data_IF_164029509989
#
_entry.id   IF_164029509989
#
_cell.length_a   1.000
_cell.length_b   1.000
_cell.length_c   1.000
_cell.angle_alpha   90.00
_cell.angle_beta   90.00
_cell.angle_gamma   90.00
#
_symmetry.space_group_name_H-M   'P 1'
#
loop_
_entity.id
_entity.type
_entity.pdbx_description
1 polymer ?
#
# COMPACT_ATOMS: atom_id res chain seq x y z
N UNK A 1 -16.93 4.13 5.50
CA UNK A 1 -15.90 4.69 5.00
C UNK A 1 -14.77 4.12 4.66
N UNK A 2 -14.32 4.21 3.49
CA UNK A 2 -13.60 3.14 3.38
C UNK A 2 -11.83 3.23 2.59
N UNK A 3 -10.68 2.89 3.21
CA UNK A 3 -9.23 3.91 3.21
C UNK A 3 -8.66 2.55 2.63
N UNK A 4 -8.13 2.77 1.27
CA UNK A 4 -6.72 1.74 1.28
C UNK A 4 -5.76 2.22 1.54
N UNK A 5 -4.67 1.45 2.09
CA UNK A 5 -3.30 1.71 2.35
C UNK A 5 -2.34 0.79 1.24
N UNK A 6 -1.59 1.38 1.10
CA UNK A 6 -0.42 1.11 -0.21
C UNK A 6 0.52 1.08 0.27
N UNK A 7 1.86 -0.30 0.43
CA UNK A 7 3.21 0.05 0.62
C UNK A 7 3.33 -0.59 -0.87
N UNK A 8 4.96 -0.06 -1.50
CA UNK A 8 5.14 -0.08 -2.96
C UNK A 8 6.59 0.58 -2.97
N UNK A 9 7.38 -0.18 -4.10
CA UNK A 9 8.85 0.10 -4.12
C UNK A 9 9.64 0.62 -3.33
N UNK A 10 10.27 -0.50 -2.08
CA UNK A 10 10.90 -0.25 -1.59
C UNK A 10 11.37 -1.48 -0.84
N UNK A 11 10.72 -1.92 0.21
CA UNK A 11 10.93 -3.13 0.85
C UNK A 11 9.64 -4.51 0.05
N UNK A 12 8.63 -5.15 0.78
CA UNK A 12 7.59 -5.71 0.57
C UNK A 12 6.65 -5.34 0.31
N UNK A 13 5.73 -5.04 -1.18
CA UNK A 13 4.91 -4.52 -1.13
C UNK A 13 3.76 -5.29 -0.34
N UNK A 14 2.54 -4.41 -0.35
CA UNK A 14 1.72 -4.51 0.64
C UNK A 14 0.44 -3.69 0.29
N UNK A 15 -1.04 -4.21 0.46
CA UNK A 15 -2.06 -3.20 1.06
C UNK A 15 -3.40 -3.63 2.32
N UNK A 16 -3.69 -2.50 2.88
CA UNK A 16 -4.77 -2.90 3.81
C UNK A 16 -5.93 -2.15 3.36
N UNK A 17 -7.22 -2.59 3.63
CA UNK A 17 -8.46 -2.06 3.85
C UNK A 17 -9.42 -2.07 4.90
N UNK A 18 -9.31 -0.73 5.46
CA UNK A 18 -10.05 0.08 6.55
C UNK A 18 -11.63 0.27 5.73
N UNK A 19 -12.54 -0.05 6.82
CA UNK A 19 -13.49 0.24 7.06
C UNK A 19 -13.76 1.03 8.42
N UNK A 20 -14.54 2.00 8.17
CA UNK A 20 -14.99 3.22 9.75
C UNK A 20 -13.62 3.08 11.02
N UNK A 21 -12.56 2.50 10.25
CA UNK A 21 -11.12 2.43 11.21
C UNK A 21 -11.45 1.13 11.71
N UNK A 22 -11.93 0.35 11.33
CA UNK A 22 -11.83 -1.46 11.61
C UNK A 22 -10.73 -1.52 10.31
N UNK A 23 -10.33 -2.68 10.70
CA UNK A 23 -9.06 -3.64 9.46
C UNK A 23 -9.99 -4.44 8.99
N UNK A 24 -10.39 -4.18 7.73
CA UNK A 24 -11.61 -5.54 6.85
C UNK A 24 -10.43 -6.79 6.29
N UNK A 25 -8.86 -6.05 6.01
CA UNK A 25 -8.04 -6.98 5.02
C UNK A 25 -6.76 -6.31 5.05
N UNK A 26 -5.79 -6.92 5.22
CA UNK A 26 -4.83 -7.10 5.04
C UNK A 26 -3.51 -8.16 4.54
N UNK A 27 -2.61 -7.45 3.32
CA UNK A 27 -1.96 -8.87 2.82
C UNK A 27 -0.79 -8.60 1.99
N UNK A 28 0.12 -9.25 2.15
CA UNK A 28 1.44 -8.59 1.48
C UNK A 28 1.55 -9.46 0.06
N UNK A 29 2.13 -8.77 -0.73
CA UNK A 29 1.86 -8.97 -2.40
C UNK A 29 2.65 -10.33 -2.73
N UNK A 30 3.99 -10.63 -1.91
CA UNK A 30 4.62 -12.24 -1.61
C UNK A 30 4.03 -13.52 -1.61
N UNK A 31 3.21 -12.89 -1.07
CA UNK A 31 2.18 -14.56 -0.35
C UNK A 31 1.51 -14.91 -1.95
N UNK A 32 1.21 -14.04 -3.18
CA UNK A 32 0.11 -14.19 -4.40
C UNK A 32 1.34 -14.12 -5.22
N UNK A 33 2.53 -13.46 -5.68
CA UNK A 33 3.43 -13.46 -6.58
C UNK A 33 4.56 -14.86 -6.33
N UNK A 34 4.71 -15.12 -4.93
CA UNK A 34 5.57 -16.00 -4.35
C UNK A 34 6.98 -15.54 -4.97
N UNK A 35 7.43 -14.37 -4.98
CA UNK A 35 8.53 -13.86 -5.00
C UNK A 35 8.80 -13.16 -3.90
N UNK A 36 9.90 -13.51 -2.98
CA UNK A 36 10.22 -13.17 -1.27
C UNK A 36 10.58 -11.18 -1.72
N UNK A 37 10.14 -10.92 -0.91
CA UNK A 37 10.05 -9.55 -0.71
C UNK A 37 9.74 -8.71 -2.13
N UNK A 38 8.33 -9.07 -2.84
CA UNK A 38 8.22 -8.15 -3.72
C UNK A 38 7.94 -6.86 -3.81
N UNK A 39 9.08 -5.91 -4.51
CA UNK A 39 8.94 -4.54 -4.13
C UNK A 39 7.53 -3.83 -5.22
N UNK A 40 7.40 -5.04 -5.99
CA UNK A 40 6.37 -4.47 -7.09
C UNK A 40 5.13 -3.71 -6.90
N UNK A 41 4.09 -3.45 -7.24
CA UNK A 41 3.03 -2.98 -7.25
C UNK A 41 1.92 -3.49 -6.25
N UNK A 42 1.15 -3.67 -5.48
CA UNK A 42 0.41 -4.73 -4.79
C UNK A 42 -0.82 -5.30 -5.45
N UNK A 43 -0.68 -5.00 -6.93
CA UNK A 43 -1.92 -5.64 -7.20
C UNK A 43 -2.60 -7.02 -6.89
N UNK A 44 -2.17 -7.49 -6.41
CA UNK A 44 -2.75 -8.76 -5.80
C UNK A 44 -3.74 -8.42 -4.88
N UNK A 45 -2.38 -8.03 -3.80
CA UNK A 45 -2.83 -7.80 -2.28
C UNK A 45 -4.12 -6.70 -2.51
N UNK A 46 -4.16 -5.33 -3.22
CA UNK A 46 -5.41 -4.89 -3.20
C UNK A 46 -7.12 -5.83 -3.91
N UNK A 47 -6.65 -6.41 -4.62
CA UNK A 47 -7.30 -7.04 -5.70
C UNK A 47 -8.04 -8.33 -4.28
N UNK A 48 -7.64 -8.83 -3.44
CA UNK A 48 -7.86 -9.61 -2.34
C UNK A 48 -8.16 -8.49 -1.06
N UNK A 49 -7.89 -7.28 -0.54
CA UNK A 49 -8.57 -6.75 0.50
C UNK A 49 -9.95 -6.13 -0.44
N UNK A 50 -9.81 -5.84 -1.67
CA UNK A 50 -11.42 -5.38 -2.05
C UNK A 50 -12.57 -6.88 -2.43
N UNK A 51 -12.01 -7.74 -2.80
CA UNK A 51 -13.00 -9.16 -2.56
C UNK A 51 -13.12 -9.47 -1.03
N UNK A 52 -12.49 -9.27 -0.18
CA UNK A 52 -12.37 -9.68 0.99
C UNK A 52 -13.80 -8.74 2.18
N UNK A 53 -13.87 -7.46 1.53
CA UNK A 53 -14.67 -6.42 1.70
C UNK A 53 -15.98 -6.45 0.46
N UNK A 54 -16.11 -7.55 -0.37
CA UNK A 54 -17.21 -7.22 -1.33
C UNK A 54 -17.55 -6.07 -1.95
N UNK A 55 -16.00 -5.22 -1.77
CA UNK A 55 -17.21 -3.71 -2.60
C UNK A 55 -16.06 -3.77 -3.79
N UNK A 56 -16.49 -2.83 -4.95
CA UNK A 56 -16.00 -2.81 -5.84
C UNK A 56 -14.73 -1.56 -5.90
N UNK A 57 -13.48 -1.15 -6.54
CA UNK A 57 -12.81 -0.03 -6.37
C UNK A 57 -13.26 1.12 -6.26
N UNK A 58 -14.38 1.54 -6.72
CA UNK A 58 -14.70 2.91 -6.93
C UNK A 58 -15.55 3.46 -5.78
N UNK A 59 -16.03 2.30 -4.31
CA UNK A 59 -16.14 2.69 -3.51
C UNK A 59 -15.34 3.07 -2.38
N UNK A 60 -13.51 2.64 -2.69
CA UNK A 60 -12.83 3.51 -1.86
C UNK A 60 -12.55 4.52 -1.56
N UNK A 61 -12.89 5.42 -0.78
CA UNK A 61 -13.26 7.06 -0.25
C UNK A 61 -11.55 7.73 -0.68
N UNK A 62 -10.44 6.63 0.15
CA UNK A 62 -9.01 7.32 -0.06
C UNK A 62 -8.06 6.18 -0.14
N UNK A 63 -7.06 6.91 -0.84
CA UNK A 63 -5.96 5.86 -1.00
C UNK A 63 -4.41 6.64 0.06
N UNK A 64 -4.03 5.82 0.35
CA UNK A 64 -2.96 6.16 1.48
C UNK A 64 -1.62 5.36 1.37
N UNK A 65 -0.51 6.22 0.63
CA UNK A 65 0.79 5.93 0.35
C UNK A 65 1.95 6.04 1.61
N UNK A 66 2.83 5.47 2.11
CA UNK A 66 2.78 5.67 3.33
C UNK A 66 4.08 6.23 3.25
N UNK A 67 5.18 6.35 2.05
CA UNK A 67 6.16 7.73 1.73
C UNK A 67 5.47 8.88 1.28
N UNK A 68 6.22 9.72 1.84
CA UNK A 68 6.07 10.98 1.99
C UNK A 68 7.52 11.80 0.94
N UNK A 69 7.36 11.48 -0.77
CA UNK A 69 8.11 11.87 -1.91
C UNK A 69 9.00 13.09 -1.42
N UNK A 70 8.31 14.39 -0.87
CA UNK A 70 9.35 15.53 -0.59
C UNK A 70 9.90 15.61 0.38
N UNK A 71 9.69 14.64 1.85
CA UNK A 71 10.41 15.07 2.93
C UNK A 71 11.83 13.70 2.57
N UNK A 72 11.60 13.09 1.68
CA UNK A 72 12.59 12.17 1.46
C UNK A 72 13.69 12.96 0.41
N UNK A 73 12.95 13.50 -0.33
CA UNK A 73 13.93 13.50 -1.46
C UNK A 73 14.78 15.21 -0.69
N UNK A 74 14.02 16.34 0.57
CA UNK A 74 14.65 17.28 1.35
C UNK A 74 16.16 16.67 2.27
N UNK A 75 15.68 15.33 2.74
CA UNK A 75 16.61 15.06 3.42
C UNK A 75 17.23 14.27 2.38
N UNK A 76 17.37 13.43 1.44
CA UNK A 76 18.56 13.34 0.05
C UNK A 76 19.19 14.89 -0.13
N UNK A 77 18.60 15.91 -0.70
CA UNK A 77 19.64 16.66 -0.83
C UNK A 77 20.42 17.11 0.36
N UNK A 78 19.64 17.26 1.55
CA UNK A 78 20.50 17.94 3.00
C UNK A 78 21.82 17.20 2.59
N UNK A 79 22.02 15.61 2.77
CA UNK A 79 22.99 14.50 3.18
C UNK A 79 23.82 14.48 2.14
N UNK A 80 23.63 15.31 0.98
CA UNK A 80 24.77 15.13 -0.49
C UNK A 80 25.40 16.48 -0.78
N UNK A 81 24.46 17.34 -0.53
CA UNK A 81 25.15 18.80 -0.83
C UNK A 81 24.97 20.32 0.20
N UNK A 82 24.79 19.32 1.82
CA UNK A 82 25.78 20.12 2.95
C UNK A 82 27.34 20.18 3.17
#
# INVERSE_FOLDING_TARGET
MYILGISAYYHDSAACLLEDGEIIAAAQEERFTRKKHDPDFPCHAIQYCLKEAGIPVDRVDYVAFYDKPFIKFNRILETYFS
#
